data_IF_899413693421
#
_entry.id   IF_899413693421
#
_cell.length_a   1.000
_cell.length_b   1.000
_cell.length_c   1.000
_cell.angle_alpha   90.00
_cell.angle_beta   90.00
_cell.angle_gamma   90.00
#
_symmetry.space_group_name_H-M   'P 1'
#
loop_
_entity.id
_entity.type
_entity.pdbx_description
1 polymer ?
#
# COMPACT_ATOMS: atom_id res chain seq x y z
N UNK A 1 -11.79 0.95 30.74
CA UNK A 1 -11.42 1.67 29.61
C UNK A 1 -10.34 3.08 30.44
N UNK A 2 -11.47 3.92 31.24
CA UNK A 2 -10.66 5.09 31.94
C UNK A 2 -9.98 4.77 33.12
N UNK A 3 -9.84 3.94 33.92
CA UNK A 3 -8.83 3.56 34.77
C UNK A 3 -7.72 2.49 34.33
N UNK A 4 -7.31 2.89 32.65
CA UNK A 4 -6.02 1.85 32.24
C UNK A 4 -5.60 3.44 31.36
N UNK A 5 -6.35 4.23 30.97
CA UNK A 5 -5.75 5.48 30.10
C UNK A 5 -6.32 7.05 30.33
N UNK A 6 -5.41 8.06 30.70
CA UNK A 6 -5.61 8.87 31.43
C UNK A 6 -6.58 10.10 30.68
N UNK A 7 -6.13 9.38 28.84
CA UNK A 7 -6.75 10.45 27.65
C UNK A 7 -7.07 9.20 26.64
N UNK A 8 -8.57 9.71 26.18
CA UNK A 8 -8.58 9.49 24.97
C UNK A 8 -9.23 10.36 23.97
N UNK A 9 -8.78 10.34 23.02
CA UNK A 9 -8.75 10.95 21.36
C UNK A 9 -10.31 10.40 21.05
N UNK A 10 -11.21 10.84 20.54
CA UNK A 10 -12.36 10.47 19.57
C UNK A 10 -11.92 11.07 18.26
N UNK A 11 -11.65 10.84 17.34
CA UNK A 11 -11.66 11.25 15.79
C UNK A 11 -12.93 11.01 15.05
N UNK A 12 -13.18 11.73 14.33
CA UNK A 12 -14.34 11.62 13.48
C UNK A 12 -14.44 12.41 12.27
N UNK A 13 -14.95 12.27 11.26
CA UNK A 13 -15.08 12.78 9.81
C UNK A 13 -15.76 14.09 10.57
N UNK A 14 -16.56 14.58 11.17
CA UNK A 14 -16.96 15.89 11.51
C UNK A 14 -16.32 16.69 12.57
N UNK A 15 -15.74 16.07 13.59
CA UNK A 15 -15.01 16.80 14.34
C UNK A 15 -14.17 15.78 15.60
N UNK A 16 -13.52 16.16 16.24
CA UNK A 16 -12.74 15.48 17.53
C UNK A 16 -13.27 16.43 18.76
N UNK A 17 -13.28 15.08 19.38
CA UNK A 17 -13.51 15.33 21.22
C UNK A 17 -12.32 14.28 21.96
N UNK A 18 -12.18 15.05 22.88
CA UNK A 18 -11.18 14.87 23.97
C UNK A 18 -11.73 14.41 25.17
N UNK A 19 -11.66 13.14 25.82
CA UNK A 19 -11.70 12.26 27.23
C UNK A 19 -10.52 12.54 27.96
N UNK A 20 -10.29 13.47 28.99
CA UNK A 20 -9.85 13.43 29.83
C UNK A 20 -9.89 12.93 31.06
N UNK A 21 -9.05 12.03 32.11
CA UNK A 21 -9.20 11.53 33.58
C UNK A 21 -8.09 12.76 34.51
N UNK A 22 -8.02 13.67 35.59
CA UNK A 22 -7.39 14.17 36.32
C UNK A 22 -6.76 12.95 37.55
N UNK A 23 -5.80 13.41 38.20
CA UNK A 23 -5.27 12.45 39.16
C UNK A 23 -6.00 12.31 40.28
N UNK A 24 -7.08 13.24 40.34
CA UNK A 24 -8.10 13.14 41.62
C UNK A 24 -9.68 11.74 40.94
N UNK A 25 -9.43 11.64 39.65
CA UNK A 25 -10.13 10.96 38.94
C UNK A 25 -11.77 11.90 38.45
N UNK A 26 -11.47 12.83 38.53
CA UNK A 26 -12.37 14.00 37.62
C UNK A 26 -12.26 13.59 35.88
N UNK A 27 -13.39 13.48 35.02
CA UNK A 27 -13.29 13.17 34.16
C UNK A 27 -14.17 14.73 33.70
N UNK A 28 -13.23 14.87 32.00
CA UNK A 28 -13.38 15.71 31.67
C UNK A 28 -13.71 15.63 30.42
N UNK A 29 -14.43 16.22 29.15
CA UNK A 29 -14.75 15.78 28.31
C UNK A 29 -14.78 17.63 27.64
N UNK A 30 -13.64 17.85 26.33
CA UNK A 30 -13.51 18.78 25.84
C UNK A 30 -13.72 18.63 24.43
N UNK A 31 -13.73 19.66 23.83
CA UNK A 31 -14.94 19.95 22.37
C UNK A 31 -16.46 19.31 22.26
N UNK A 32 -16.73 18.65 23.03
CA UNK A 32 -17.86 18.12 22.48
C UNK A 32 -19.37 18.82 22.23
N UNK A 33 -19.06 20.12 22.64
CA UNK A 33 -20.12 21.15 21.81
C UNK A 33 -20.30 21.20 20.69
N UNK A 34 -18.77 21.28 20.63
CA UNK A 34 -18.28 21.28 18.46
C UNK A 34 -18.69 20.35 17.87
N UNK A 35 -18.76 18.88 18.30
CA UNK A 35 -19.05 17.68 17.75
C UNK A 35 -20.52 17.50 18.19
N UNK A 36 -21.16 17.80 18.83
CA UNK A 36 -22.98 17.64 19.11
C UNK A 36 -23.28 18.63 17.75
N UNK A 37 -22.91 20.09 17.43
CA UNK A 37 -23.03 20.92 16.45
C UNK A 37 -22.68 19.89 15.32
N UNK A 38 -21.97 19.65 15.03
CA UNK A 38 -21.32 18.98 13.65
C UNK A 38 -22.01 17.41 13.85
N UNK A 39 -22.60 16.84 14.82
CA UNK A 39 -23.33 15.93 14.47
C UNK A 39 -24.92 15.92 13.80
N UNK A 40 -25.35 16.77 14.54
CA UNK A 40 -26.70 17.95 14.35
C UNK A 40 -26.59 18.34 12.65
N UNK A 41 -25.88 18.84 12.21
CA UNK A 41 -25.49 18.79 11.05
C UNK A 41 -25.40 18.00 9.39
N UNK A 42 -24.80 16.47 10.35
CA UNK A 42 -24.44 15.58 9.62
C UNK A 42 -25.74 14.36 9.58
N UNK A 43 -26.32 14.57 10.98
CA UNK A 43 -27.82 13.89 10.64
C UNK A 43 -28.67 13.93 9.55
N UNK A 44 -28.87 15.40 8.97
CA UNK A 44 -29.27 15.81 7.70
C UNK A 44 -28.63 15.40 6.35
N UNK A 45 -27.44 14.64 6.96
CA UNK A 45 -26.50 14.65 5.35
C UNK A 45 -26.32 12.74 5.11
N UNK A 46 -26.58 12.11 6.36
CA UNK A 46 -26.58 10.62 6.65
C UNK A 46 -27.36 9.86 5.39
N UNK A 47 -27.99 10.21 4.44
CA UNK A 47 -28.50 9.60 3.92
C UNK A 47 -28.03 8.69 2.58
N UNK A 48 -26.87 8.96 2.93
CA UNK A 48 -25.95 8.34 1.43
C UNK A 48 -24.56 8.22 2.16
N UNK A 49 -23.85 8.11 3.20
CA UNK A 49 -22.45 7.18 3.51
C UNK A 49 -22.92 5.79 3.50
N UNK A 50 -23.28 5.22 2.42
CA UNK A 50 -22.75 3.60 2.57
C UNK A 50 -21.36 3.20 2.68
N UNK A 51 -20.75 2.78 3.79
CA UNK A 51 -18.91 2.68 3.79
C UNK A 51 -19.01 1.75 2.31
N UNK A 52 -19.25 1.55 1.67
CA UNK A 52 -19.44 0.65 0.41
C UNK A 52 -19.49 1.67 -1.09
N UNK A 53 -18.66 2.35 -0.91
CA UNK A 53 -17.48 3.18 -2.17
C UNK A 53 -16.81 2.16 -2.46
N UNK A 54 -17.19 1.36 -3.25
CA UNK A 54 -16.36 0.58 -3.70
C UNK A 54 -15.18 0.62 -4.32
N UNK A 55 -13.46 0.95 -3.58
CA UNK A 55 -12.92 1.72 -3.34
C UNK A 55 -12.04 0.95 -4.59
N UNK A 56 -12.37 1.86 -5.97
CA UNK A 56 -11.44 0.91 -7.32
C UNK A 56 -10.19 0.85 -6.51
N UNK A 57 -9.70 -0.36 -6.69
CA UNK A 57 -8.47 -1.10 -6.55
C UNK A 57 -7.57 -1.29 -7.74
N UNK A 58 -6.75 -0.42 -7.87
CA UNK A 58 -5.99 -0.66 -9.12
C UNK A 58 -5.35 -2.09 -9.49
N UNK A 59 -5.42 -2.90 -8.64
CA UNK A 59 -5.53 -4.45 -8.94
C UNK A 59 -6.42 -4.88 -8.51
N UNK A 60 -7.10 -5.94 -9.28
CA UNK A 60 -8.67 -6.48 -8.78
C UNK A 60 -8.27 -8.29 -8.28
N UNK A 61 -6.72 -8.36 -8.63
CA UNK A 61 -6.77 -10.26 -7.91
C UNK A 61 -6.04 -11.23 -9.21
N UNK A 62 -6.58 -10.45 -10.65
CA UNK A 62 -6.64 -11.25 -11.92
C UNK A 62 -5.26 -11.15 -12.40
N UNK A 63 -4.42 -10.52 -11.71
CA UNK A 63 -3.01 -10.26 -12.49
C UNK A 63 -2.03 -11.23 -12.21
N UNK A 64 -1.25 -12.17 -13.31
CA UNK A 64 -0.38 -12.70 -13.78
C UNK A 64 0.66 -12.64 -12.98
N UNK A 65 1.22 -11.87 -12.19
CA UNK A 65 2.05 -12.07 -10.99
C UNK A 65 1.58 -12.34 -9.51
N UNK A 66 0.11 -12.12 -9.51
CA UNK A 66 0.12 -11.84 -8.00
C UNK A 66 -0.43 -13.27 -7.94
N UNK A 67 -1.16 -14.22 -8.93
CA UNK A 67 -1.31 -15.38 -8.86
C UNK A 67 0.54 -16.14 -8.62
N UNK A 68 1.55 -16.51 -9.31
CA UNK A 68 2.74 -17.06 -9.38
C UNK A 68 3.29 -16.50 -8.11
N UNK A 69 3.01 -15.39 -7.42
CA UNK A 69 3.51 -14.94 -5.88
C UNK A 69 2.15 -15.79 -4.60
N UNK A 70 1.71 -16.58 -5.41
CA UNK A 70 0.10 -16.96 -4.29
C UNK A 70 -0.35 -15.86 -3.65
N UNK A 71 -0.59 -15.31 -4.01
CA UNK A 71 -1.40 -14.00 -3.98
C UNK A 71 -3.15 -14.11 -3.73
N UNK A 72 -3.31 -14.90 -5.11
CA UNK A 72 -4.52 -14.81 -5.95
C UNK A 72 -4.42 -16.41 -6.65
N UNK A 73 -5.53 -17.05 -6.55
CA UNK A 73 -6.01 -18.11 -7.82
C UNK A 73 -6.07 -17.93 -9.47
N UNK A 74 -6.03 -18.87 -10.20
CA UNK A 74 -6.19 -19.09 -11.32
C UNK A 74 -7.64 -17.85 -11.68
N UNK A 75 -8.40 -17.75 -11.28
CA UNK A 75 -10.21 -17.45 -11.46
C UNK A 75 -9.70 -15.47 -11.01
N UNK A 76 -8.47 -15.50 -10.13
CA UNK A 76 -8.23 -13.82 -9.63
C UNK A 76 -9.05 -13.54 -8.03
N UNK A 77 -8.90 -14.82 -7.38
CA UNK A 77 -10.16 -15.08 -6.25
C UNK A 77 -8.52 -14.62 -5.54
N UNK A 78 -8.48 -13.37 -4.64
CA UNK A 78 -7.94 -13.31 -3.54
C UNK A 78 -7.61 -14.20 -2.02
N UNK A 79 -6.70 -14.70 -2.21
CA UNK A 79 -6.81 -16.14 -0.50
C UNK A 79 -7.15 -15.57 0.66
N UNK A 80 -8.11 -15.63 1.30
CA UNK A 80 -7.81 -15.13 2.64
C UNK A 80 -7.16 -15.27 3.11
N UNK A 81 -5.95 -15.46 3.46
CA UNK A 81 -4.48 -15.20 4.23
C UNK A 81 -3.95 -14.49 3.84
N UNK A 82 -3.72 -13.81 2.61
CA UNK A 82 -3.13 -12.55 1.40
C UNK A 82 -4.08 -11.26 1.71
N UNK A 83 -5.10 -11.45 2.02
CA UNK A 83 -6.11 -9.96 1.91
C UNK A 83 -5.48 -8.86 2.57
N UNK A 84 -4.54 -9.47 3.46
CA UNK A 84 -3.97 -7.94 4.26
C UNK A 84 -2.78 -7.77 3.00
N UNK A 85 -1.96 -8.77 2.77
CA UNK A 85 -0.76 -7.99 1.81
C UNK A 85 -1.56 -7.85 0.51
N UNK A 86 -2.19 -8.24 -0.19
CA UNK A 86 -3.19 -7.50 -1.47
C UNK A 86 -3.43 -6.09 -1.10
N UNK A 87 -4.43 -5.98 -0.12
CA UNK A 87 -4.54 -4.46 0.30
C UNK A 87 -3.13 -3.58 0.43
N UNK A 88 -2.05 -3.86 1.10
CA UNK A 88 -0.87 -3.58 1.06
C UNK A 88 -0.61 -2.84 -0.35
N UNK A 89 -0.44 -4.15 -1.42
CA UNK A 89 0.08 -4.25 -2.58
C UNK A 89 -0.94 -2.98 -3.18
N UNK A 90 -1.84 -2.40 -3.42
CA UNK A 90 -2.80 -2.09 -3.88
C UNK A 90 -2.57 -0.47 -3.32
N UNK A 91 -2.28 -0.44 -1.59
CA UNK A 91 -2.02 0.95 -1.04
C UNK A 91 -0.80 1.88 -2.06
N UNK A 92 0.30 0.67 -1.92
CA UNK A 92 1.36 1.05 -2.58
C UNK A 92 1.61 1.66 -3.47
N UNK A 93 0.80 0.88 -4.63
CA UNK A 93 0.35 1.35 -5.92
C UNK A 93 -0.88 3.05 -6.41
N UNK A 94 -1.28 2.93 -5.14
CA UNK A 94 -1.61 4.38 -4.85
C UNK A 94 -0.97 5.84 -4.71
N UNK A 95 0.09 5.35 -4.03
CA UNK A 95 0.78 6.31 -3.53
C UNK A 95 2.03 6.24 -4.70
N UNK A 96 2.27 5.39 -5.52
CA UNK A 96 2.73 5.44 -6.86
C UNK A 96 2.56 6.06 -8.01
N UNK A 97 0.98 5.75 -7.75
CA UNK A 97 0.11 6.70 -9.30
C UNK A 97 0.05 8.40 -8.56
N UNK A 98 0.02 8.41 -7.48
CA UNK A 98 0.12 9.64 -6.64
C UNK A 98 1.27 10.97 -6.93
N UNK A 99 2.64 9.96 -7.33
CA UNK A 99 4.00 10.47 -7.40
C UNK A 99 4.21 10.35 -8.98
N UNK A 100 3.37 10.02 -9.78
CA UNK A 100 3.80 9.16 -11.48
C UNK A 100 3.83 10.83 -12.19
N UNK A 101 3.69 12.06 -11.82
CA UNK A 101 3.80 12.83 -12.42
C UNK A 101 5.09 14.02 -12.52
N UNK A 102 5.70 13.09 -11.36
CA UNK A 102 7.07 13.51 -10.87
C UNK A 102 7.47 12.57 -11.58
N UNK A 103 7.93 11.67 -11.85
CA UNK A 103 8.39 10.65 -12.71
C UNK A 103 9.40 11.22 -13.72
N UNK A 104 10.77 11.13 -14.31
CA UNK A 104 11.08 11.63 -15.59
C UNK A 104 10.45 11.06 -16.79
N UNK A 105 10.33 11.70 -17.83
CA UNK A 105 9.50 11.49 -18.59
C UNK A 105 9.88 10.39 -19.22
N UNK A 106 10.86 9.66 -19.94
CA UNK A 106 10.81 9.09 -21.10
C UNK A 106 11.67 7.53 -21.27
N UNK A 107 12.20 7.25 -20.14
CA UNK A 107 13.01 6.16 -19.72
C UNK A 107 13.18 6.03 -17.98
N UNK A 108 12.92 5.28 -17.22
CA UNK A 108 12.63 5.38 -15.82
C UNK A 108 13.73 4.18 -15.79
N UNK A 109 14.54 4.41 -14.58
CA UNK A 109 15.38 3.37 -13.91
C UNK A 109 14.89 3.17 -12.71
N UNK A 110 14.56 1.82 -11.71
CA UNK A 110 14.08 2.13 -10.77
C UNK A 110 14.62 0.90 -9.95
N UNK A 111 15.18 1.31 -8.82
CA UNK A 111 15.88 -0.15 -7.95
C UNK A 111 15.19 -0.50 -6.51
N UNK A 112 14.59 -1.16 -5.88
CA UNK A 112 14.33 -1.65 -4.70
C UNK A 112 14.93 -2.74 -4.38
N UNK A 113 15.72 -1.83 -3.30
CA UNK A 113 16.47 -2.54 -2.38
C UNK A 113 16.07 -2.99 -1.00
N UNK A 114 16.46 -3.92 -0.67
CA UNK A 114 16.11 -5.14 -0.26
C UNK A 114 14.58 -5.66 -0.21
N UNK A 115 14.59 -5.74 -1.71
CA UNK A 115 13.07 -6.10 -2.44
C UNK A 115 12.65 -7.57 -1.50
N UNK A 116 13.12 -8.34 -1.19
CA UNK A 116 12.83 -9.87 -0.14
C UNK A 116 11.98 -10.57 -1.55
N UNK A 117 10.62 -10.87 -1.11
CA UNK A 117 9.61 -12.21 -1.88
C UNK A 117 9.10 -10.96 -2.73
N UNK A 118 9.61 -9.74 -3.11
CA UNK A 118 9.23 -8.94 -4.38
C UNK A 118 8.08 -8.73 -4.65
N UNK A 119 6.64 -8.76 -3.56
CA UNK A 119 5.46 -8.27 -4.35
C UNK A 119 5.08 -7.13 -4.50
N UNK A 120 5.77 -6.18 -4.11
CA UNK A 120 6.08 -4.68 -4.48
C UNK A 120 6.88 -4.22 -5.88
N UNK A 121 7.87 -4.90 -6.14
CA UNK A 121 8.52 -4.79 -7.41
C UNK A 121 7.08 -5.17 -8.34
N UNK A 122 7.24 -6.44 -8.34
CA UNK A 122 6.19 -6.86 -9.36
C UNK A 122 5.06 -6.03 -9.88
N UNK A 123 4.44 -5.53 -8.47
CA UNK A 123 3.19 -4.72 -8.94
C UNK A 123 3.45 -3.13 -9.37
N UNK A 124 5.01 -2.36 -9.05
CA UNK A 124 5.25 -1.24 -9.65
C UNK A 124 5.34 -1.93 -10.77
N UNK A 125 5.96 -2.79 -11.44
CA UNK A 125 6.77 -3.33 -12.59
C UNK A 125 5.31 -3.19 -13.51
N UNK A 126 4.59 -3.89 -13.31
CA UNK A 126 3.14 -4.31 -13.91
C UNK A 126 2.16 -3.17 -13.64
N UNK A 127 2.22 -2.26 -12.84
CA UNK A 127 1.54 -0.85 -13.19
C UNK A 127 1.71 0.09 -14.25
N UNK A 128 3.43 0.04 -14.03
CA UNK A 128 4.09 1.18 -15.04
C UNK A 128 3.60 0.99 -16.62
N UNK A 129 4.05 -0.47 -16.79
CA UNK A 129 4.36 -1.37 -18.16
C UNK A 129 2.89 -1.61 -18.55
N UNK A 130 2.25 -2.38 -17.42
CA UNK A 130 1.02 -2.73 -18.37
C UNK A 130 0.12 -1.92 -18.22
N UNK A 131 -0.31 -1.31 -17.36
CA UNK A 131 -1.02 -0.38 -16.97
C UNK A 131 -1.27 1.10 -17.74
N UNK A 132 0.14 1.86 -17.30
CA UNK A 132 0.72 3.09 -17.74
C UNK A 132 1.28 3.00 -19.00
N UNK A 133 1.40 1.49 -19.46
CA UNK A 133 2.43 1.58 -20.82
C UNK A 133 4.20 2.57 -21.13
N UNK A 134 4.72 2.55 -19.59
CA UNK A 134 5.79 3.37 -19.71
C UNK A 134 7.09 2.41 -20.09
N UNK A 135 7.82 2.95 -20.52
CA UNK A 135 9.68 2.07 -20.86
C UNK A 135 9.84 1.94 -19.34
N UNK A 136 9.97 1.17 -18.55
CA UNK A 136 11.45 1.28 -17.30
C UNK A 136 12.05 0.50 -17.14
N UNK A 137 12.74 -0.12 -16.93
CA UNK A 137 14.14 -0.84 -16.23
C UNK A 137 14.20 -0.98 -14.91
N UNK A 138 13.92 -1.82 -14.24
CA UNK A 138 13.72 -2.69 -12.77
C UNK A 138 14.73 -3.45 -12.60
N UNK A 139 15.15 -3.37 -11.23
CA UNK A 139 16.15 -3.79 -10.20
C UNK A 139 15.46 -4.54 -9.35
N UNK A 140 15.88 -5.34 -8.49
CA UNK A 140 15.53 -5.72 -7.29
C UNK A 140 16.67 -6.24 -6.70
N UNK A 141 17.31 -5.79 -5.37
CA UNK A 141 18.12 -6.28 -4.78
C UNK A 141 18.03 -6.67 -3.92
N UNK A 142 18.52 -8.32 -3.21
CA UNK A 142 18.18 -8.28 -1.95
C UNK A 142 19.58 -9.80 -1.40
N UNK A 143 19.92 -9.60 -0.75
CA UNK A 143 21.12 -10.57 0.18
C UNK A 143 20.43 -12.05 -0.20
N UNK A 144 19.58 -12.10 0.18
CA UNK A 144 18.81 -13.95 0.37
C UNK A 144 19.14 -14.27 -1.63
N UNK A 145 20.23 -15.09 -1.69
CA UNK A 145 20.11 -15.48 -2.81
C UNK A 145 18.66 -16.87 -3.48
N UNK A 146 18.24 -17.32 -2.58
CA UNK A 146 17.14 -18.71 -2.49
C UNK A 146 15.70 -17.55 -2.67
N UNK A 147 15.60 -15.91 -2.67
CA UNK A 147 14.34 -15.27 -2.49
C UNK A 147 14.82 -14.44 -4.34
N UNK A 148 16.01 -14.25 -4.49
CA UNK A 148 16.74 -13.92 -5.47
C UNK A 148 16.19 -14.64 -6.90
N UNK A 149 16.63 -16.21 -6.48
CA UNK A 149 16.43 -17.12 -7.67
C UNK A 149 15.10 -17.45 -8.06
N UNK A 150 14.28 -17.54 -7.07
CA UNK A 150 12.83 -17.62 -6.75
C UNK A 150 11.93 -16.13 -7.44
N UNK A 151 12.24 -15.17 -7.23
CA UNK A 151 12.16 -13.90 -7.69
C UNK A 151 12.37 -13.94 -9.48
N UNK A 152 13.55 -14.34 -9.78
CA UNK A 152 14.04 -14.46 -11.18
C UNK A 152 13.46 -15.33 -12.26
N UNK A 153 13.06 -16.47 -11.51
CA UNK A 153 12.34 -17.39 -11.67
C UNK A 153 10.26 -17.43 -11.95
N UNK A 154 10.47 -16.45 -11.35
CA UNK A 154 8.19 -15.90 -11.72
C UNK A 154 8.86 -14.53 -12.65
N UNK A 155 9.83 -13.82 -13.05
CA UNK A 155 10.10 -13.01 -13.70
C UNK A 155 10.02 -13.84 -15.29
N UNK A 156 11.18 -14.94 -14.88
CA UNK A 156 10.92 -15.59 -16.42
C UNK A 156 9.65 -15.89 -17.11
N UNK A 157 8.96 -16.65 -16.07
CA UNK A 157 7.82 -17.22 -16.45
C UNK A 157 6.50 -16.36 -16.49
N UNK A 158 6.63 -14.50 -16.36
CA UNK A 158 5.69 -13.64 -16.66
C UNK A 158 6.67 -13.43 -18.25
N UNK A 159 7.58 -13.29 -18.69
CA UNK A 159 8.24 -12.99 -19.81
C UNK A 159 8.54 -10.85 -19.32
N UNK A 160 8.72 -10.95 -18.17
CA UNK A 160 9.22 -9.71 -18.13
C UNK A 160 10.85 -9.35 -18.06
N UNK A 161 11.31 -8.85 -19.17
CA UNK A 161 12.45 -8.74 -20.15
C UNK A 161 13.34 -7.66 -19.11
N UNK A 162 12.42 -6.20 -18.60
CA UNK A 162 12.88 -5.02 -18.44
C UNK A 162 13.08 -5.01 -16.26
N UNK A 163 13.06 -6.07 -15.98
CA UNK A 163 12.57 -6.77 -14.74
C UNK A 163 13.97 -7.84 -14.35
N UNK A 164 14.82 -7.02 -13.72
CA UNK A 164 16.21 -8.22 -13.24
C UNK A 164 16.52 -8.52 -11.92
N UNK A 165 16.47 -9.36 -10.76
CA UNK A 165 16.63 -9.85 -9.44
C UNK A 165 18.52 -9.68 -9.50
N UNK A 166 18.82 -9.28 -8.47
CA UNK A 166 20.31 -9.34 -8.74
C UNK A 166 20.70 -9.62 -6.92
N UNK A 167 21.27 -10.68 -6.61
CA UNK A 167 21.85 -10.93 -5.20
C UNK A 167 22.86 -10.24 -4.52
N UNK A 168 23.16 -9.32 -3.82
CA UNK A 168 23.91 -8.50 -3.79
C UNK A 168 23.96 -7.59 -2.69
N UNK A 169 24.76 -7.37 -1.78
CA UNK A 169 24.55 -6.04 -0.61
C UNK A 169 24.28 -4.80 -1.35
N UNK A 170 22.97 -3.94 -0.88
CA UNK A 170 22.99 -3.36 -1.05
C UNK A 170 24.21 -1.86 -1.22
N UNK A 171 25.22 -2.20 -0.15
CA UNK A 171 26.26 -1.05 -0.44
C UNK A 171 27.34 -1.40 -1.55
N UNK A 172 27.30 -2.26 -1.94
CA UNK A 172 28.05 -2.70 -3.38
C UNK A 172 27.34 -2.53 -4.46
N UNK A 173 26.30 -2.33 -4.63
CA UNK A 173 25.36 -1.64 -5.51
C UNK A 173 25.17 -0.49 -5.84
N UNK A 174 25.90 -0.28 -7.40
CA UNK A 174 26.32 0.61 -8.09
C UNK A 174 25.17 1.09 -8.44
N UNK A 175 24.81 2.33 -8.17
CA UNK A 175 23.42 2.95 -8.26
C UNK A 175 22.95 3.54 -10.23
N UNK A 176 24.75 3.01 -10.64
CA UNK A 176 24.67 3.71 -11.76
C UNK A 176 24.30 5.09 -12.48
N UNK A 177 25.50 5.67 -11.91
CA UNK A 177 25.26 7.76 -12.14
C UNK A 177 24.58 7.23 -14.10
N UNK A 178 23.72 8.13 -14.13
CA UNK A 178 23.09 8.55 -15.34
C UNK A 178 23.60 8.82 -16.23
#
# INVERSE_FOLDING_TARGET
>A
LLSEFKQINLITTVGECELRTSSSGKVALLNDKRLERALGIAEEQTESLSNDREKKRILDGSEPFLRLLGVSDENGRVFDKKQSKFKQINRFLEIIRDCEDKLPGKSIRICDLCCGKSYLTFAVYYYLTEIKKRKIKMYGVDLKRDVIEYCADVTKKLGYTDLEFICDDISNFDRGTP
#
